data_IF_740999567288
#
_entry.id   IF_740999567288
#
_cell.length_a   1.000
_cell.length_b   1.000
_cell.length_c   1.000
_cell.angle_alpha   90.00
_cell.angle_beta   90.00
_cell.angle_gamma   90.00
#
_symmetry.space_group_name_H-M   'P 1'
#
loop_
_entity.id
_entity.type
_entity.pdbx_description
1 polymer ?
#
# COMPACT_ATOMS: atom_id res chain seq x y z
N UNK A 1 -21.15 -9.44 -6.45
CA UNK A 1 -20.89 -8.76 -5.54
C UNK A 1 -19.62 -9.23 -4.85
N UNK A 2 -18.79 -10.70 -5.43
CA UNK A 2 -17.59 -11.31 -4.52
C UNK A 2 -16.35 -10.23 -4.79
N UNK A 3 -16.03 -9.99 -5.72
CA UNK A 3 -14.69 -8.79 -6.00
C UNK A 3 -14.64 -8.04 -4.55
N UNK A 4 -15.91 -7.04 -3.93
CA UNK A 4 -15.96 -5.92 -3.42
C UNK A 4 -15.94 -6.33 -2.00
N UNK A 5 -16.79 -7.95 -1.76
CA UNK A 5 -16.43 -8.67 -0.26
C UNK A 5 -14.91 -8.76 -0.42
N UNK A 6 -14.41 -9.48 -1.67
CA UNK A 6 -13.02 -9.97 -0.88
C UNK A 6 -12.47 -8.89 -0.71
N UNK A 7 -12.20 -7.97 -1.35
CA UNK A 7 -11.31 -6.38 -1.10
C UNK A 7 -11.47 -6.14 0.84
N UNK A 8 -12.81 -6.08 0.72
CA UNK A 8 -13.58 -5.78 2.06
C UNK A 8 -12.81 -6.73 3.08
N UNK A 9 -12.58 -7.95 3.12
CA UNK A 9 -11.97 -8.86 3.81
C UNK A 9 -9.94 -8.68 3.63
N UNK A 10 -9.76 -8.06 2.99
CA UNK A 10 -8.49 -7.74 2.71
C UNK A 10 -7.65 -6.87 3.56
N UNK A 11 -8.95 -5.78 3.29
CA UNK A 11 -8.82 -4.37 4.30
C UNK A 11 -9.18 -4.90 5.76
N UNK A 12 -9.87 -5.62 6.12
CA UNK A 12 -10.14 -6.09 7.46
C UNK A 12 -8.69 -6.68 8.25
N UNK A 13 -8.58 -7.86 7.24
CA UNK A 13 -7.19 -8.41 7.34
C UNK A 13 -5.69 -7.58 8.09
N UNK A 14 -5.80 -6.46 7.32
CA UNK A 14 -4.67 -4.89 7.40
C UNK A 14 -5.09 -4.45 8.66
N UNK A 15 -5.58 -4.12 8.63
CA UNK A 15 -6.17 -3.66 10.11
C UNK A 15 -6.38 -4.13 11.32
N UNK A 16 -6.54 -5.54 11.21
CA UNK A 16 -6.22 -6.87 12.31
C UNK A 16 -4.67 -6.90 12.44
N UNK A 17 -3.48 -7.13 11.06
CA UNK A 17 -2.69 -6.93 11.26
C UNK A 17 -2.17 -5.77 12.10
N UNK A 18 -2.47 -4.41 11.87
CA UNK A 18 -1.72 -3.01 12.36
C UNK A 18 -2.50 -3.14 13.65
N UNK A 19 -3.26 -3.23 13.89
CA UNK A 19 -3.90 -3.44 15.62
C UNK A 19 -2.70 -4.21 16.70
N UNK A 20 -2.66 -5.62 15.98
CA UNK A 20 -1.71 -6.91 16.64
C UNK A 20 -0.15 -6.15 16.62
N UNK A 21 0.46 -5.79 15.32
CA UNK A 21 1.44 -4.79 15.63
C UNK A 21 1.92 -3.54 16.69
N UNK A 22 0.68 -2.42 16.30
CA UNK A 22 0.74 -1.52 17.51
C UNK A 22 0.30 -1.99 18.86
N UNK A 23 -0.54 -3.40 19.46
CA UNK A 23 -0.41 -3.79 20.63
C UNK A 23 1.01 -4.59 21.09
N UNK A 24 1.49 -5.13 19.99
CA UNK A 24 2.87 -6.12 20.50
C UNK A 24 3.81 -4.82 20.64
N UNK A 25 4.35 -3.95 19.77
CA UNK A 25 4.48 -2.63 20.42
C UNK A 25 4.58 -1.57 21.65
N UNK A 26 3.36 -1.51 21.68
CA UNK A 26 2.46 -1.03 23.58
C UNK A 26 3.15 -2.29 24.60
N UNK A 27 3.04 -3.48 24.32
CA UNK A 27 3.58 -4.48 25.78
C UNK A 27 4.70 -4.62 25.60
N UNK A 28 5.52 -3.80 25.00
CA UNK A 28 7.23 -4.16 25.06
C UNK A 28 8.04 -5.54 24.43
N UNK A 29 6.69 -6.48 23.58
CA UNK A 29 7.46 -7.52 23.16
C UNK A 29 8.64 -7.43 22.21
N UNK A 30 9.55 -5.77 22.21
CA UNK A 30 10.29 -6.09 21.09
C UNK A 30 11.59 -5.33 21.53
N UNK A 31 13.10 -5.36 21.51
CA UNK A 31 13.99 -4.07 22.11
C UNK A 31 13.79 -2.82 21.48
N UNK A 32 14.10 -2.07 22.49
CA UNK A 32 13.66 -0.79 22.35
C UNK A 32 14.62 -0.11 21.00
N UNK A 33 15.40 -0.20 20.15
CA UNK A 33 15.76 -0.02 19.23
C UNK A 33 15.68 -0.06 17.87
N UNK A 34 16.09 -0.29 16.80
CA UNK A 34 15.18 -0.67 15.75
C UNK A 34 14.13 -1.18 15.45
N UNK A 35 13.82 -2.33 16.04
CA UNK A 35 12.53 -3.41 15.84
C UNK A 35 11.37 -2.48 16.18
N UNK A 36 11.17 -1.82 17.27
CA UNK A 36 10.07 -1.20 17.90
C UNK A 36 9.61 0.03 17.20
N UNK A 37 10.44 1.16 16.27
CA UNK A 37 10.08 2.38 15.50
C UNK A 37 9.38 1.74 14.24
N UNK A 38 10.22 0.85 13.58
CA UNK A 38 9.99 0.03 12.44
C UNK A 38 8.55 -0.84 12.17
N UNK A 39 8.42 -1.26 13.39
CA UNK A 39 6.86 -1.89 13.95
C UNK A 39 5.83 -0.88 14.12
N UNK A 40 6.37 0.40 14.48
CA UNK A 40 5.27 1.21 14.76
C UNK A 40 5.28 1.74 13.30
N UNK A 41 5.95 1.82 12.54
CA UNK A 41 5.68 2.33 11.06
C UNK A 41 5.20 1.83 10.32
N UNK A 42 5.39 -0.11 10.32
CA UNK A 42 4.40 -0.88 9.71
C UNK A 42 3.17 -0.85 10.77
N UNK A 43 2.63 -0.75 11.49
CA UNK A 43 1.59 -0.61 12.06
C UNK A 43 0.56 0.51 11.51
N UNK A 44 0.99 1.57 11.87
CA UNK A 44 0.70 3.19 11.31
C UNK A 44 0.23 2.81 9.48
N UNK A 45 1.14 2.39 8.95
CA UNK A 45 1.08 2.13 7.34
C UNK A 45 -0.46 1.07 7.06
N UNK A 46 -0.47 0.21 7.85
CA UNK A 46 -1.36 -1.27 7.92
C UNK A 46 -3.13 -0.49 8.42
N UNK A 47 -2.79 0.45 9.65
CA UNK A 47 -4.17 0.99 9.79
C UNK A 47 -4.43 2.17 8.88
N UNK A 48 -3.40 2.86 8.47
CA UNK A 48 -4.11 4.28 7.32
C UNK A 48 -5.00 3.19 6.41
N UNK A 49 -3.79 2.59 5.14
CA UNK A 49 -4.26 2.01 4.40
C UNK A 49 -5.82 0.87 4.30
N UNK A 50 -5.74 0.30 5.40
CA UNK A 50 -6.47 -0.23 6.16
C UNK A 50 -7.85 0.02 5.94
N UNK A 51 -8.05 1.50 6.76
CA UNK A 51 -9.00 2.22 7.35
C UNK A 51 -9.47 2.73 6.29
N UNK A 52 -8.46 3.60 5.24
CA UNK A 52 -9.16 4.16 4.28
C UNK A 52 -10.02 3.05 3.28
N UNK A 53 -9.17 1.93 2.58
CA UNK A 53 -8.98 0.77 1.91
C UNK A 53 -10.72 0.43 2.44
N UNK A 54 -10.79 0.22 3.68
CA UNK A 54 -12.18 0.05 4.69
C UNK A 54 -13.77 0.71 4.56
N UNK A 55 -13.36 2.02 4.48
CA UNK A 55 -14.11 3.02 4.87
C UNK A 55 -14.62 3.06 3.02
N UNK A 56 -13.74 3.19 2.13
CA UNK A 56 -14.24 3.57 0.53
C UNK A 56 -14.97 2.54 0.41
N UNK A 57 -14.76 1.39 0.55
CA UNK A 57 -15.26 0.10 0.22
C UNK A 57 -17.02 0.03 0.76
N UNK A 58 -16.70 0.25 2.20
CA UNK A 58 -18.37 0.32 2.60
C UNK A 58 -19.27 0.83 2.53
N UNK A 59 -18.94 2.52 2.12
CA UNK A 59 -19.26 3.31 1.61
C UNK A 59 -19.96 2.94 -0.20
N UNK A 60 -18.86 2.12 -1.25
CA UNK A 60 -19.51 1.28 -2.01
C UNK A 60 -20.69 0.15 -2.49
N UNK A 61 -20.78 -0.58 -0.93
CA UNK A 61 -21.03 -1.67 -0.74
C UNK A 61 -22.80 -1.08 0.02
N UNK A 62 -22.95 0.12 0.42
CA UNK A 62 -24.01 0.71 0.12
C UNK A 62 -24.75 1.32 -0.44
N UNK A 63 -23.70 1.44 -1.88
CA UNK A 63 -24.73 1.70 -2.73
C UNK A 63 -24.52 0.57 -3.97
N UNK A 64 -25.85 0.06 -3.92
CA UNK A 64 -25.37 -1.61 -4.55
C UNK A 64 -25.74 -1.15 -6.04
N UNK A 65 -26.33 -0.21 -6.75
CA UNK A 65 -26.31 0.44 -7.82
C UNK A 65 -24.61 0.65 -8.53
N UNK A 66 -23.81 1.36 -7.78
CA UNK A 66 -22.57 1.88 -7.85
C UNK A 66 -21.58 0.67 -8.03
N UNK A 67 -22.18 -0.40 -6.69
CA UNK A 67 -21.25 -2.13 -6.69
C UNK A 67 -21.54 -2.67 -8.04
N UNK A 68 -22.33 -2.69 -8.77
CA UNK A 68 -22.82 -3.37 -9.33
C UNK A 68 -22.24 -2.82 -10.92
N UNK A 69 -22.34 -1.51 -11.43
CA UNK A 69 -21.35 -0.79 -12.09
C UNK A 69 -19.62 -0.90 -12.41
N UNK A 70 -19.25 -0.91 -10.91
CA UNK A 70 -17.81 -1.08 -10.80
C UNK A 70 -17.34 -2.70 -10.83
N UNK A 71 -17.94 -3.26 -10.49
CA UNK A 71 -17.99 -4.92 -10.91
C UNK A 71 -18.20 -5.20 -12.71
N UNK A 72 -19.24 -4.34 -13.64
CA UNK A 72 -19.17 -4.84 -14.31
C UNK A 72 -18.14 -3.94 -15.31
N UNK A 73 -17.68 -2.78 -15.10
CA UNK A 73 -16.33 -1.88 -15.12
C UNK A 73 -14.89 -3.02 -15.67
N UNK A 74 -14.84 -3.45 -14.31
CA UNK A 74 -13.73 -4.39 -14.25
C UNK A 74 -13.16 -5.17 -15.22
N UNK A 75 -14.12 -5.65 -15.43
CA UNK A 75 -14.50 -6.73 -17.01
C UNK A 75 -13.94 -6.00 -18.47
N UNK A 76 -14.54 -4.58 -18.58
CA UNK A 76 -14.18 -3.86 -19.62
C UNK A 76 -12.49 -3.49 -19.94
N UNK A 77 -12.04 -4.07 -21.06
CA UNK A 77 -10.44 -3.40 -21.56
C UNK A 77 -9.98 -2.28 -21.24
N UNK A 78 -11.19 -1.37 -21.72
CA UNK A 78 -10.95 0.04 -21.57
C UNK A 78 -10.76 0.60 -20.84
N UNK A 79 -11.68 0.27 -19.47
CA UNK A 79 -11.26 0.37 -18.23
C UNK A 79 -10.17 0.06 -17.06
N UNK A 80 -9.71 -1.32 -17.78
CA UNK A 80 -7.77 -1.90 -17.53
C UNK A 80 -6.79 -1.09 -18.24
N UNK A 81 -7.48 -0.50 -19.08
CA UNK A 81 -6.67 0.32 -19.92
C UNK A 81 -5.95 1.46 -18.73
N UNK A 82 -7.41 2.23 -18.69
CA UNK A 82 -6.89 3.48 -17.91
C UNK A 82 -6.68 3.08 -16.61
N UNK A 83 -7.24 2.10 -15.99
CA UNK A 83 -6.51 1.60 -14.69
C UNK A 83 -5.08 1.25 -14.37
N UNK A 84 -4.51 0.30 -15.47
CA UNK A 84 -3.11 0.44 -15.72
C UNK A 84 -2.35 1.78 -15.70
N UNK A 85 -2.58 2.70 -16.76
CA UNK A 85 -2.30 4.47 -16.85
C UNK A 85 -1.93 4.95 -16.01
N UNK A 86 -3.10 4.80 -14.74
CA UNK A 86 -3.56 5.04 -13.80
C UNK A 86 -2.73 4.82 -12.60
N UNK A 87 -2.60 3.16 -12.41
CA UNK A 87 -1.63 2.62 -11.61
C UNK A 87 0.36 3.17 -12.21
N UNK A 88 0.50 2.91 -13.32
CA UNK A 88 1.65 3.24 -14.21
C UNK A 88 2.11 5.11 -13.48
N UNK A 89 0.76 6.17 -13.44
CA UNK A 89 1.27 7.53 -12.55
C UNK A 89 1.30 7.31 -11.29
N UNK A 90 0.30 6.87 -10.80
CA UNK A 90 0.71 6.78 -9.21
C UNK A 90 1.85 6.34 -8.86
N UNK A 91 2.51 4.65 -9.58
CA UNK A 91 3.37 4.74 -8.97
C UNK A 91 4.74 5.46 -9.04
N UNK A 92 4.95 6.23 -10.63
CA UNK A 92 5.92 7.50 -10.98
C UNK A 92 6.12 8.34 -9.53
N UNK A 93 4.16 8.79 -9.73
CA UNK A 93 4.30 9.99 -8.44
C UNK A 93 5.10 9.47 -6.86
N UNK A 94 4.77 8.10 -6.60
CA UNK A 94 5.33 7.51 -5.73
C UNK A 94 6.97 7.29 -5.32
N UNK A 95 7.57 6.88 -6.40
CA UNK A 95 9.30 7.01 -6.91
C UNK A 95 9.23 8.45 -6.35
N UNK A 96 8.87 9.76 -6.95
CA UNK A 96 9.06 10.52 -6.87
C UNK A 96 9.33 11.15 -5.25
N UNK A 97 7.64 11.37 -4.45
CA UNK A 97 7.61 11.41 -3.63
C UNK A 97 8.83 11.00 -2.42
N UNK A 98 9.06 9.67 -2.53
CA UNK A 98 10.03 8.75 -1.35
C UNK A 98 11.53 9.22 -2.12
N UNK A 99 11.85 9.26 -2.85
CA UNK A 99 12.80 9.49 -3.51
C UNK A 99 13.17 11.12 -2.66
N UNK A 100 12.24 12.14 -2.76
CA UNK A 100 12.52 13.02 -2.31
C UNK A 100 12.29 13.25 -0.73
N UNK A 101 11.82 12.59 -0.09
CA UNK A 101 11.70 12.18 1.46
C UNK A 101 12.40 11.90 1.91
N UNK A 102 14.05 10.90 1.13
CA UNK A 102 14.41 10.36 1.62
C UNK A 102 16.12 11.31 1.63
N UNK A 103 16.00 12.14 0.80
CA UNK A 103 17.01 13.43 0.61
C UNK A 103 16.87 14.29 1.83
N UNK A 104 15.71 14.98 1.85
CA UNK A 104 15.18 15.66 2.61
C UNK A 104 15.18 14.89 3.94
N UNK A 105 15.03 13.79 4.64
CA UNK A 105 14.97 13.07 5.71
C UNK A 105 16.94 12.93 6.02
N UNK A 106 17.59 12.36 5.05
CA UNK A 106 18.99 12.18 4.96
C UNK A 106 19.53 14.10 5.64
N UNK A 107 18.93 14.81 5.13
CA UNK A 107 19.60 16.52 4.98
C UNK A 107 19.09 16.75 6.55
N UNK A 108 18.21 16.34 7.12
CA UNK A 108 17.65 16.22 8.61
C UNK A 108 18.34 15.57 9.70
N UNK A 109 19.70 14.64 8.55
CA UNK A 109 19.93 14.18 9.65
C UNK A 109 19.02 12.86 10.45
N UNK A 110 18.50 12.51 10.36
CA UNK A 110 17.49 11.39 10.44
C UNK A 110 17.76 9.86 9.92
N UNK A 111 18.62 9.71 9.96
CA UNK A 111 19.66 8.24 9.16
C UNK A 111 18.80 7.49 9.15
N UNK A 112 18.19 7.05 10.10
CA UNK A 112 17.04 5.74 10.54
C UNK A 112 15.87 5.99 9.32
N UNK A 113 15.08 7.07 8.88
CA UNK A 113 14.17 7.35 8.45
C UNK A 113 14.25 7.32 6.45
N UNK A 114 16.19 8.34 6.67
CA UNK A 114 16.47 8.12 5.21
C UNK A 114 16.62 6.62 4.74
N UNK A 115 17.59 5.41 5.66
CA UNK A 115 17.47 4.50 5.01
C UNK A 115 16.20 3.53 4.62
N UNK A 116 15.12 3.36 5.28
CA UNK A 116 14.02 3.06 5.32
C UNK A 116 13.01 3.44 4.18
N UNK A 117 13.41 4.42 3.94
CA UNK A 117 12.38 5.24 2.40
C UNK A 117 13.77 4.62 1.22
N UNK A 118 15.00 4.42 1.35
CA UNK A 118 15.86 3.85 0.51
C UNK A 118 15.72 2.53 -0.23
N UNK A 119 15.44 1.99 1.54
CA UNK A 119 14.97 0.40 1.33
C UNK A 119 14.26 0.28 0.32
N UNK A 120 12.89 0.80 0.49
CA UNK A 120 11.61 0.52 0.39
C UNK A 120 11.54 1.01 -1.44
N UNK A 121 11.95 2.07 -1.71
CA UNK A 121 12.33 2.55 -2.59
C UNK A 121 12.99 2.06 -3.91
N UNK A 122 14.28 0.99 -3.41
CA UNK A 122 15.12 -0.06 -3.61
C UNK A 122 13.81 -1.17 -4.11
N UNK A 123 13.50 -1.58 -3.39
CA UNK A 123 12.78 -2.73 -3.58
C UNK A 123 11.09 -2.93 -4.37
N UNK A 124 10.76 -1.37 -4.22
CA UNK A 124 9.52 -1.21 -5.16
C UNK A 124 10.15 -0.82 -6.65
N UNK A 125 11.23 -0.71 -7.02
CA UNK A 125 11.90 -0.54 -8.80
C UNK A 125 12.19 -1.73 -8.76
N UNK A 126 12.65 -3.16 -7.89
CA UNK A 126 13.25 -4.37 -7.85
C UNK A 126 11.72 -5.41 -8.18
N UNK A 127 10.88 -4.90 -7.87
CA UNK A 127 9.60 -5.54 -7.61
C UNK A 127 8.81 -4.95 -9.24
N UNK A 128 9.02 -3.89 -9.55
CA UNK A 128 8.54 -2.85 -10.53
C UNK A 128 9.44 -3.90 -11.63
N UNK A 129 10.69 -3.63 -11.38
CA UNK A 129 11.85 -4.44 -12.89
C UNK A 129 11.44 -5.84 -13.00
N UNK A 130 11.22 -6.80 -12.17
CA UNK A 130 10.67 -8.43 -12.39
C UNK A 130 9.52 -8.66 -12.63
N UNK A 131 8.23 -7.84 -12.88
CA UNK A 131 7.34 -7.75 -13.21
C UNK A 131 7.29 -7.12 -14.26
N UNK A 132 7.90 -6.48 -15.02
CA UNK A 132 7.76 -5.71 -16.16
C UNK A 132 8.74 -6.71 -17.36
N UNK A 133 9.58 -7.21 -16.69
CA UNK A 133 10.26 -8.29 -17.23
C UNK A 133 10.11 -9.59 -18.00
N UNK A 134 9.31 -10.16 -16.50
CA UNK A 134 8.23 -11.03 -16.60
C UNK A 134 7.18 -10.92 -17.65
N UNK A 135 6.81 -9.76 -17.57
CA UNK A 135 5.22 -9.36 -18.29
C UNK A 135 6.01 -9.67 -19.99
N UNK A 136 6.73 -8.43 -20.39
CA UNK A 136 7.80 -8.39 -21.36
C UNK A 136 8.12 -9.38 -22.43
N UNK A 137 8.10 -10.90 -21.56
CA UNK A 137 8.70 -12.40 -22.09
C UNK A 137 7.49 -12.70 -22.38
N UNK A 138 6.56 -12.52 -21.54
CA UNK A 138 4.94 -13.57 -22.09
C UNK A 138 3.91 -12.73 -22.90
N UNK A 139 4.01 -11.57 -23.02
CA UNK A 139 2.84 -10.76 -24.09
C UNK A 139 4.11 -9.72 -24.62
#
# INVERSE_FOLDING_TARGET
MGYIKRLQRIYIAQLLIGFSALIAGLCGLYPQDFGRDTLYGVAAGCLLTGGVGWWLNFRLLRNPARAAETELAAGEERNQFVRMKAFTAVFAVMVIVEGLSSVVTAYMGWQQAAITLCALLLIQCLAYWGFARYYSRIY
#
